data_IF_795010643853
#
_entry.id   IF_795010643853
#
_cell.length_a   1.000
_cell.length_b   1.000
_cell.length_c   1.000
_cell.angle_alpha   90.00
_cell.angle_beta   90.00
_cell.angle_gamma   90.00
#
_symmetry.space_group_name_H-M   'P 1'
#
loop_
_entity.id
_entity.type
_entity.pdbx_description
1 polymer ?
#
# COMPACT_ATOMS: atom_id res chain seq x y z
N UNK A 1 20.07 11.37 -22.03
CA UNK A 1 19.64 10.20 -22.93
C UNK A 1 19.01 9.01 -21.46
N UNK A 2 18.10 8.16 -22.41
CA UNK A 2 17.25 7.25 -21.86
C UNK A 2 17.67 6.16 -22.21
N UNK A 3 17.21 5.17 -21.51
CA UNK A 3 18.27 3.81 -21.39
C UNK A 3 17.10 2.67 -20.95
N UNK A 4 17.32 1.45 -21.45
CA UNK A 4 16.34 0.65 -20.38
C UNK A 4 17.55 -0.62 -19.88
N UNK A 5 17.11 -0.48 -18.64
CA UNK A 5 18.47 -1.27 -17.88
C UNK A 5 18.55 -2.95 -18.29
N UNK A 6 17.29 -3.48 -19.24
CA UNK A 6 17.12 -4.68 -19.39
C UNK A 6 18.62 -4.99 -20.67
N UNK A 7 18.93 -3.69 -21.65
CA UNK A 7 19.79 -3.80 -22.71
C UNK A 7 21.12 -3.73 -22.29
N UNK A 8 21.51 -4.21 -21.35
CA UNK A 8 22.69 -4.73 -20.94
C UNK A 8 24.10 -4.48 -21.29
N UNK A 9 24.74 -5.21 -21.75
CA UNK A 9 25.94 -4.19 -23.00
C UNK A 9 25.54 -4.11 -24.23
N UNK A 10 24.83 -4.01 -24.94
CA UNK A 10 24.19 -3.28 -26.50
C UNK A 10 23.98 -1.31 -25.77
N UNK A 11 23.02 -1.46 -24.80
CA UNK A 11 23.22 -0.04 -24.08
C UNK A 11 24.17 0.99 -23.82
N UNK A 12 25.24 -0.14 -23.51
CA UNK A 12 26.63 0.59 -23.46
C UNK A 12 27.23 1.04 -24.33
N UNK A 13 27.50 0.16 -25.29
CA UNK A 13 28.05 0.90 -27.00
C UNK A 13 27.32 2.02 -27.32
N UNK A 14 25.72 2.05 -27.19
CA UNK A 14 25.28 3.02 -27.47
C UNK A 14 25.50 4.24 -27.13
N UNK A 15 25.30 4.48 -25.70
CA UNK A 15 25.29 5.55 -24.48
C UNK A 15 26.89 6.42 -25.16
N UNK A 16 27.81 5.14 -25.19
CA UNK A 16 29.21 5.62 -25.49
C UNK A 16 29.11 7.00 -27.12
N UNK A 17 28.63 5.87 -28.37
CA UNK A 17 28.47 6.72 -29.36
C UNK A 17 27.71 7.87 -29.59
N UNK A 18 26.25 7.82 -28.11
CA UNK A 18 25.73 9.01 -28.33
C UNK A 18 26.19 10.63 -27.67
N UNK A 19 27.81 9.72 -26.85
CA UNK A 19 27.67 10.71 -26.07
C UNK A 19 28.84 11.58 -26.73
N UNK A 20 29.56 10.63 -27.49
CA UNK A 20 30.71 11.19 -28.75
C UNK A 20 30.02 12.15 -29.28
N UNK A 21 28.75 11.82 -29.48
CA UNK A 21 28.36 13.08 -30.96
C UNK A 21 27.22 14.44 -30.40
N UNK A 22 26.77 14.00 -29.28
CA UNK A 22 25.59 14.79 -28.85
C UNK A 22 26.10 15.33 -27.54
N UNK A 23 27.08 14.69 -26.47
CA UNK A 23 27.58 15.11 -25.12
C UNK A 23 26.34 15.63 -24.21
N UNK A 24 25.22 14.52 -23.50
CA UNK A 24 24.26 14.62 -22.93
C UNK A 24 24.98 14.62 -21.21
N UNK A 25 24.00 15.55 -20.54
CA UNK A 25 24.83 16.25 -19.22
C UNK A 25 23.93 14.78 -18.19
N UNK A 26 22.93 14.18 -18.75
CA UNK A 26 22.27 12.89 -17.91
C UNK A 26 21.62 11.89 -18.67
N UNK A 27 21.40 10.69 -17.28
CA UNK A 27 21.14 9.52 -18.18
C UNK A 27 19.83 9.27 -17.08
N UNK A 28 18.85 8.70 -17.73
CA UNK A 28 17.55 8.15 -17.02
C UNK A 28 17.79 7.05 -17.67
N UNK A 29 17.18 5.72 -16.58
CA UNK A 29 17.50 4.36 -16.55
C UNK A 29 15.78 4.01 -16.81
N UNK A 30 15.16 3.07 -17.28
CA UNK A 30 13.99 2.80 -17.62
C UNK A 30 13.75 1.05 -17.40
N UNK A 31 12.79 0.54 -17.12
CA UNK A 31 12.60 -0.80 -16.43
C UNK A 31 13.57 -1.53 -15.47
N UNK A 32 14.08 -0.42 -14.68
CA UNK A 32 14.72 -0.91 -13.63
C UNK A 32 14.03 -2.05 -12.36
N UNK A 33 12.88 -1.91 -12.27
CA UNK A 33 11.86 -3.46 -11.50
C UNK A 33 12.47 -4.52 -12.39
N UNK A 34 12.44 -4.98 -13.82
CA UNK A 34 13.03 -5.94 -14.45
C UNK A 34 14.61 -6.12 -14.19
N UNK A 35 15.33 -5.25 -13.97
CA UNK A 35 17.07 -5.32 -13.57
C UNK A 35 17.00 -5.71 -12.38
N UNK A 36 17.12 -7.14 -12.04
CA UNK A 36 17.09 -7.89 -10.83
C UNK A 36 18.59 -7.55 -10.17
N UNK A 37 20.11 -7.10 -10.58
CA UNK A 37 21.06 -6.75 -10.45
C UNK A 37 21.84 -4.95 -10.52
N UNK A 38 21.08 -4.13 -11.05
CA UNK A 38 21.40 -2.98 -11.33
C UNK A 38 22.49 -2.89 -12.02
N UNK A 39 23.11 -3.64 -12.85
CA UNK A 39 24.18 -3.54 -13.74
C UNK A 39 24.61 -2.88 -14.60
N UNK A 40 23.49 -2.43 -15.31
CA UNK A 40 23.26 -1.96 -16.09
C UNK A 40 23.48 -0.13 -16.34
N UNK A 41 23.29 0.42 -14.45
CA UNK A 41 23.50 1.19 -14.10
C UNK A 41 24.98 2.04 -13.83
N UNK A 42 25.40 0.84 -13.35
CA UNK A 42 27.09 0.74 -13.01
C UNK A 42 27.75 0.49 -14.80
N UNK A 43 27.55 -0.03 -15.32
CA UNK A 43 28.11 -0.37 -16.57
C UNK A 43 27.70 1.38 -17.53
N UNK A 44 27.10 1.86 -17.35
CA UNK A 44 26.22 3.10 -18.33
C UNK A 44 27.30 4.01 -16.95
N UNK A 45 27.17 4.31 -16.43
CA UNK A 45 27.91 5.34 -15.35
C UNK A 45 29.56 5.38 -15.44
N UNK A 46 30.07 3.87 -15.82
CA UNK A 46 31.52 3.95 -16.01
C UNK A 46 32.30 4.31 -17.05
N UNK A 47 31.38 4.19 -18.33
CA UNK A 47 32.08 4.12 -19.23
C UNK A 47 31.35 5.63 -20.10
N UNK A 48 30.19 6.38 -19.59
CA UNK A 48 30.01 8.22 -20.40
C UNK A 48 30.08 8.71 -19.47
N UNK A 49 30.60 8.42 -18.07
CA UNK A 49 31.06 9.48 -16.74
C UNK A 49 29.38 10.33 -16.28
N UNK A 50 28.68 10.19 -16.61
CA UNK A 50 27.17 11.56 -16.86
C UNK A 50 26.39 10.93 -15.72
N UNK A 51 25.79 11.72 -14.47
CA UNK A 51 25.20 11.47 -14.10
C UNK A 51 23.94 10.74 -14.43
N UNK A 52 23.15 9.62 -13.24
CA UNK A 52 21.89 9.32 -13.65
C UNK A 52 21.37 9.99 -12.77
N UNK A 53 20.18 10.49 -13.53
CA UNK A 53 19.03 11.47 -12.54
C UNK A 53 17.85 10.97 -11.98
N UNK A 54 17.39 10.51 -13.01
CA UNK A 54 15.84 9.75 -12.83
C UNK A 54 15.89 7.71 -12.88
N UNK A 55 15.27 6.65 -12.49
CA UNK A 55 15.06 6.05 -12.70
C UNK A 55 13.11 5.46 -12.81
N UNK A 56 12.95 4.53 -13.94
CA UNK A 56 11.78 4.46 -14.28
C UNK A 56 11.58 3.13 -13.34
N UNK A 57 10.57 3.01 -12.18
CA UNK A 57 10.67 1.53 -11.66
C UNK A 57 9.30 0.46 -12.42
N UNK A 58 8.68 0.69 -13.19
CA UNK A 58 7.07 0.34 -13.57
C UNK A 58 6.62 1.13 -14.89
N UNK A 59 5.46 0.93 -15.27
CA UNK A 59 4.90 1.26 -16.92
C UNK A 59 3.86 2.67 -16.54
N UNK A 60 3.38 2.78 -14.91
CA UNK A 60 2.05 3.85 -14.57
C UNK A 60 3.52 4.80 -14.96
N UNK A 61 2.70 6.59 -14.81
CA UNK A 61 2.89 7.49 -14.80
C UNK A 61 3.68 8.58 -13.75
N UNK A 62 3.55 7.29 -12.23
CA UNK A 62 3.85 7.55 -10.72
C UNK A 62 5.09 6.53 -10.99
N UNK A 63 5.30 5.76 -11.43
CA UNK A 63 6.69 5.12 -11.48
C UNK A 63 7.59 5.38 -11.81
N UNK A 64 8.08 7.08 -12.53
CA UNK A 64 9.24 7.60 -12.31
C UNK A 64 9.75 8.03 -11.18
N UNK A 65 10.56 7.86 -10.32
CA UNK A 65 11.37 8.35 -9.27
C UNK A 65 13.06 9.00 -9.51
N UNK A 66 13.46 9.78 -8.68
CA UNK A 66 15.14 10.20 -8.48
C UNK A 66 15.37 9.29 -8.58
N UNK A 67 16.73 9.28 -9.03
CA UNK A 67 17.94 8.35 -9.02
C UNK A 67 18.58 8.43 -7.25
N UNK A 68 18.71 7.40 -6.56
CA UNK A 68 19.38 7.39 -5.65
C UNK A 68 20.54 6.27 -5.17
N UNK A 69 22.02 6.61 -5.48
CA UNK A 69 23.34 5.69 -5.65
C UNK A 69 23.22 4.74 -4.85
N UNK A 70 22.57 5.30 -3.55
CA UNK A 70 22.96 4.99 -2.25
C UNK A 70 21.69 3.58 -1.91
N UNK A 71 20.62 3.46 -2.26
CA UNK A 71 20.16 2.53 -2.81
C UNK A 71 20.00 1.57 -3.51
N UNK A 72 20.46 1.93 -4.61
CA UNK A 72 20.91 1.40 -5.60
C UNK A 72 22.12 0.47 -5.12
N UNK A 73 23.06 1.28 -4.90
CA UNK A 73 24.05 -0.11 -4.11
C UNK A 73 23.57 -1.00 -3.26
N UNK A 74 22.29 -0.86 -2.09
CA UNK A 74 22.11 -1.81 -1.65
C UNK A 74 21.02 -2.39 -2.13
N UNK A 75 20.67 -2.19 -3.17
CA UNK A 75 19.56 -3.52 -3.81
C UNK A 75 21.06 -4.07 -4.63
N UNK A 76 22.21 -3.83 -4.95
CA UNK A 76 23.12 -4.44 -5.72
C UNK A 76 23.82 -5.43 -4.70
N UNK A 77 23.84 -5.01 -3.25
CA UNK A 77 24.72 -5.54 -2.38
C UNK A 77 23.69 -6.78 -1.88
N UNK A 78 22.24 -6.60 -2.16
CA UNK A 78 21.27 -7.85 -1.36
C UNK A 78 20.86 -6.84 -0.14
N UNK A 79 21.57 -6.02 0.46
CA UNK A 79 20.96 -5.20 1.52
C UNK A 79 19.92 -4.50 1.75
N UNK A 80 18.63 -4.78 0.34
CA UNK A 80 18.20 -3.36 0.15
C UNK A 80 16.50 -3.90 1.02
N UNK A 81 16.38 -4.64 2.09
CA UNK A 81 15.16 -4.96 2.52
C UNK A 81 15.21 -4.65 4.37
N UNK A 82 16.31 -3.70 4.32
CA UNK A 82 16.04 -3.49 5.81
C UNK A 82 15.58 -1.80 6.54
N UNK A 83 16.49 -1.06 4.86
CA UNK A 83 16.41 0.41 5.48
C UNK A 83 15.08 0.77 4.65
N UNK A 84 14.55 -0.01 3.56
CA UNK A 84 13.31 0.43 2.96
C UNK A 84 11.89 0.24 4.08
N UNK A 85 11.86 -0.61 4.71
CA UNK A 85 11.18 -1.28 6.00
C UNK A 85 10.87 0.00 6.48
N UNK A 86 11.81 0.56 7.42
CA UNK A 86 12.20 2.15 7.78
C UNK A 86 11.28 3.11 7.70
N UNK A 87 12.17 3.32 6.07
CA UNK A 87 11.47 4.36 5.77
C UNK A 87 10.03 4.33 5.04
N UNK A 88 9.69 3.04 5.15
CA UNK A 88 8.39 3.13 4.49
C UNK A 88 7.62 3.17 5.82
N UNK A 89 7.85 2.72 6.79
CA UNK A 89 7.44 2.76 8.37
C UNK A 89 7.17 4.32 8.64
N UNK A 90 7.96 5.48 8.20
CA UNK A 90 8.15 6.74 8.79
C UNK A 90 7.04 7.59 8.36
N UNK A 91 6.75 6.95 6.88
CA UNK A 91 6.20 8.05 5.53
C UNK A 91 4.73 7.86 5.65
N UNK A 92 4.03 7.03 6.60
CA UNK A 92 2.82 6.71 6.62
C UNK A 92 2.00 6.52 7.78
N UNK A 93 2.97 7.14 8.71
CA UNK A 93 2.33 7.79 10.18
C UNK A 93 2.26 9.43 10.05
N UNK A 94 0.59 9.52 9.52
CA UNK A 94 -0.16 10.78 9.87
C UNK A 94 -0.70 10.60 11.33
N UNK A 95 0.61 11.30 12.08
CA UNK A 95 0.48 11.30 13.61
C UNK A 95 -1.03 11.58 14.05
N UNK A 96 -1.36 12.85 13.26
CA UNK A 96 -2.79 13.65 13.60
C UNK A 96 -3.65 13.18 12.96
N UNK A 97 -3.57 12.19 11.76
CA UNK A 97 -4.76 11.67 11.36
C UNK A 97 -5.14 10.63 12.18
N UNK A 98 -4.12 10.02 12.96
CA UNK A 98 -4.48 8.73 13.92
C UNK A 98 -4.84 9.07 15.41
N UNK A 99 -4.21 10.29 15.85
CA UNK A 99 -5.14 10.90 17.02
C UNK A 99 -6.77 11.34 16.70
N UNK A 100 -6.57 11.77 15.50
CA UNK A 100 -8.05 12.21 15.45
C UNK A 100 -8.95 11.00 15.37
N UNK A 101 -8.67 10.18 14.37
CA UNK A 101 -9.23 8.55 14.82
C UNK A 101 -9.53 8.23 15.86
N UNK A 102 -8.54 7.92 16.67
CA UNK A 102 -8.24 7.65 17.97
C UNK A 102 -9.14 8.59 19.08
N UNK A 103 -9.37 9.63 18.71
CA UNK A 103 -10.42 10.66 19.84
C UNK A 103 -12.14 10.48 19.49
N UNK A 104 -12.29 10.14 17.93
CA UNK A 104 -13.72 9.60 17.28
C UNK A 104 -13.68 8.41 18.05
N UNK A 105 -13.07 7.46 17.54
CA UNK A 105 -13.25 6.28 18.59
C UNK A 105 -13.60 6.17 19.84
N UNK A 106 -13.18 6.69 20.76
CA UNK A 106 -13.09 6.88 21.81
C UNK A 106 -14.20 7.53 22.46
N UNK A 107 -14.93 8.63 21.35
CA UNK A 107 -16.31 9.27 21.61
C UNK A 107 -17.40 8.73 21.09
N UNK A 108 -17.23 6.97 20.26
CA UNK A 108 -18.20 6.22 19.46
C UNK A 108 -19.22 7.21 18.27
N UNK A 109 -18.10 7.68 17.97
CA UNK A 109 -18.23 8.54 16.78
C UNK A 109 -17.56 7.96 15.47
N UNK A 110 -17.42 6.81 15.45
CA UNK A 110 -16.68 6.21 13.88
C UNK A 110 -17.73 5.82 13.30
N UNK A 111 -17.99 6.41 12.07
CA UNK A 111 -18.69 6.91 10.99
C UNK A 111 -18.80 5.91 9.88
N UNK A 112 -19.18 5.82 8.63
CA UNK A 112 -19.16 5.55 7.30
C UNK A 112 -18.00 6.31 6.79
N UNK A 113 -17.51 7.44 7.21
CA UNK A 113 -16.73 8.35 6.24
C UNK A 113 -14.94 7.84 6.64
N UNK A 114 -15.59 7.56 8.11
CA UNK A 114 -13.79 7.24 8.74
C UNK A 114 -13.57 5.67 8.46
N UNK A 115 -14.08 4.96 8.17
CA UNK A 115 -14.47 3.51 7.36
C UNK A 115 -13.63 3.40 5.49
N UNK A 116 -14.89 4.91 4.64
CA UNK A 116 -14.25 4.81 3.55
C UNK A 116 -12.82 5.55 3.45
N UNK A 117 -12.25 6.36 4.63
CA UNK A 117 -10.70 6.99 4.37
C UNK A 117 -9.82 5.75 4.83
N UNK A 118 -10.43 5.04 5.75
CA UNK A 118 -9.51 3.93 6.21
C UNK A 118 -9.30 2.81 4.99
N UNK A 119 -10.67 2.78 4.19
CA UNK A 119 -10.32 1.49 2.75
C UNK A 119 -9.75 2.22 1.95
N UNK A 120 -9.57 3.84 1.62
CA UNK A 120 -9.15 4.26 0.75
C UNK A 120 -6.94 4.29 1.00
N UNK A 121 -7.37 4.34 2.25
CA UNK A 121 -5.40 4.62 2.81
C UNK A 121 -5.02 2.77 2.34
N UNK A 122 -5.98 1.78 2.81
CA UNK A 122 -5.24 0.56 2.24
C UNK A 122 -5.54 0.41 1.13
N UNK A 123 -5.89 0.45 -0.10
CA UNK A 123 -5.97 0.63 -1.48
C UNK A 123 -4.38 1.60 -2.14
N UNK A 124 -4.28 2.43 -0.71
CA UNK A 124 -3.34 3.12 -1.98
C UNK A 124 -1.82 2.33 -1.46
N UNK A 125 -2.36 1.96 -0.56
CA UNK A 125 -0.57 0.57 -0.20
C UNK A 125 -0.56 -0.17 -1.06
N UNK A 126 -1.46 -0.43 -2.09
CA UNK A 126 -1.32 -0.66 -3.69
C UNK A 126 -1.16 -2.48 -3.44
N UNK A 127 -0.52 -3.11 -2.25
CA UNK A 127 -0.81 -4.52 -2.28
C UNK A 127 -1.05 -5.15 -0.97
N UNK A 128 -2.55 -5.68 -0.91
CA UNK A 128 -3.90 -5.89 0.32
C UNK A 128 -2.52 -7.60 0.74
N UNK A 129 -2.21 -8.23 -0.46
CA UNK A 129 -1.15 -9.12 -0.70
C UNK A 129 0.09 -9.68 0.45
N UNK A 130 0.50 -8.35 0.47
CA UNK A 130 2.12 -8.25 1.39
C UNK A 130 1.72 -7.74 2.31
N UNK A 131 0.59 -7.24 2.68
CA UNK A 131 0.10 -6.35 4.26
C UNK A 131 -0.52 -7.80 5.00
N UNK A 132 -1.14 -8.57 4.07
CA UNK A 132 -1.71 -10.00 4.74
C UNK A 132 -0.85 -11.17 4.70
N UNK A 133 0.37 -11.04 4.11
CA UNK A 133 1.41 -11.73 4.56
C UNK A 133 2.13 -11.55 5.75
N UNK A 134 2.22 -10.43 6.34
CA UNK A 134 2.54 -9.78 7.51
C UNK A 134 2.30 -10.56 8.78
N UNK A 135 0.69 -10.43 8.48
CA UNK A 135 0.28 -11.39 9.99
C UNK A 135 0.28 -12.31 10.68
N UNK A 136 0.69 -12.66 11.36
CA UNK A 136 0.97 -13.64 12.22
C UNK A 136 -0.52 -14.82 12.10
N UNK A 137 -0.17 -15.55 11.79
CA UNK A 137 -1.47 -16.51 11.67
C UNK A 137 -2.43 -16.75 10.29
N UNK A 138 -2.09 -15.85 9.34
CA UNK A 138 -3.27 -16.02 8.29
C UNK A 138 -2.31 -15.87 7.19
N UNK A 139 -0.89 -16.12 7.13
CA UNK A 139 0.06 -15.93 5.76
C UNK A 139 -0.31 -17.66 5.25
N UNK A 140 -0.42 -18.58 6.13
CA UNK A 140 -0.58 -20.09 5.88
C UNK A 140 -1.85 -20.47 5.34
N UNK A 141 -2.82 -19.51 5.40
CA UNK A 141 -4.22 -19.87 5.11
C UNK A 141 -4.83 -19.43 3.55
N UNK A 142 -4.26 -18.55 3.64
CA UNK A 142 -4.68 -17.30 2.58
C UNK A 142 -3.07 -17.30 1.34
N UNK A 143 -2.38 -18.01 1.36
CA UNK A 143 -1.40 -17.61 0.45
C UNK A 143 -1.98 -18.53 -1.28
N UNK A 144 -3.20 -18.52 -1.75
CA UNK A 144 -3.54 -18.81 -2.54
C UNK A 144 -5.00 -17.81 -3.00
N UNK A 145 -5.42 -17.15 -2.12
CA UNK A 145 -6.46 -16.25 -2.33
C UNK A 145 -6.11 -14.70 -3.16
N UNK A 146 -6.28 -15.01 -4.09
CA UNK A 146 -5.96 -13.50 -5.29
C UNK A 146 -7.37 -12.56 -4.25
N UNK A 147 -6.98 -11.87 -3.63
CA UNK A 147 -7.66 -10.82 -3.28
C UNK A 147 -7.72 -9.46 -4.97
N UNK A 148 -9.02 -9.54 -5.63
CA UNK A 148 -8.68 -8.91 -6.58
C UNK A 148 -8.93 -7.33 -6.23
N UNK A 149 -7.52 -6.83 -7.06
CA UNK A 149 -7.59 -5.15 -6.66
C UNK A 149 -9.31 -4.05 -6.51
N UNK A 150 -9.98 -4.72 -7.15
CA UNK A 150 -11.28 -4.46 -7.11
C UNK A 150 -12.31 -4.88 -6.06
N UNK A 151 -11.88 -5.92 -5.10
CA UNK A 151 -12.49 -6.18 -4.11
C UNK A 151 -13.30 -4.73 -3.14
N UNK A 152 -12.71 -3.75 -3.20
CA UNK A 152 -13.01 -2.61 -2.22
C UNK A 152 -14.15 -1.76 -3.22
N UNK A 153 -13.90 -2.08 -4.40
CA UNK A 153 -15.00 -0.73 -5.22
C UNK A 153 -16.40 -1.11 -5.05
N UNK A 154 -16.57 -2.28 -4.94
CA UNK A 154 -18.07 -2.63 -4.70
C UNK A 154 -18.67 -1.97 -3.15
N UNK A 155 -17.79 -2.34 -2.16
CA UNK A 155 -18.05 -1.40 -0.57
C UNK A 155 -17.68 0.11 -1.12
N UNK A 156 -16.96 0.46 -1.55
CA UNK A 156 -16.63 2.14 -1.90
C UNK A 156 -18.05 2.83 -2.76
N UNK A 157 -18.32 1.59 -3.50
CA UNK A 157 -19.89 2.55 -4.39
C UNK A 157 -21.10 2.33 -3.40
N UNK A 158 -21.22 1.48 -2.56
CA UNK A 158 -22.27 0.98 -1.32
C UNK A 158 -22.05 2.52 -0.27
N UNK A 159 -20.98 2.68 -0.22
CA UNK A 159 -21.05 3.75 1.07
C UNK A 159 -21.05 5.10 0.19
N UNK A 160 -20.58 5.13 -0.96
CA UNK A 160 -21.08 6.74 -1.74
C UNK A 160 -22.77 6.77 -2.38
N UNK A 161 -23.37 5.46 -2.47
CA UNK A 161 -24.64 5.65 -2.57
C UNK A 161 -25.64 6.13 -1.35
N UNK A 162 -25.09 6.47 -0.21
CA UNK A 162 -25.22 7.25 1.00
C UNK A 162 -25.42 8.25 0.95
N UNK A 163 -26.21 8.56 1.49
CA UNK A 163 -26.30 10.43 2.00
C UNK A 163 -25.50 10.60 3.44
N UNK A 164 -25.05 12.00 3.44
CA UNK A 164 -24.06 12.53 4.25
C UNK A 164 -24.47 12.37 6.17
N UNK A 165 -26.19 12.27 5.75
CA UNK A 165 -26.84 11.81 7.05
C UNK A 165 -26.41 10.41 7.79
N UNK A 166 -26.88 9.51 6.75
CA UNK A 166 -26.24 7.90 6.67
C UNK A 166 -25.33 7.90 7.07
N UNK A 167 -24.62 8.33 6.59
CA UNK A 167 -22.90 7.73 6.39
C UNK A 167 -22.36 8.38 8.38
N UNK A 168 -22.66 9.42 8.39
CA UNK A 168 -22.82 9.90 10.27
C UNK A 168 -23.54 8.89 11.40
N UNK A 169 -24.72 8.53 10.57
CA UNK A 169 -25.35 7.92 11.69
C UNK A 169 -25.97 6.57 11.14
N UNK A 170 -25.04 5.32 11.25
CA UNK A 170 -25.25 3.86 10.72
C UNK A 170 -26.72 3.43 11.32
N UNK A 171 -27.05 4.35 12.49
CA UNK A 171 -28.24 3.40 12.97
C UNK A 171 -29.47 4.16 11.89
N UNK A 172 -29.57 5.09 11.01
CA UNK A 172 -30.32 5.72 10.08
C UNK A 172 -30.84 4.45 9.43
N UNK A 173 -30.33 3.53 9.07
CA UNK A 173 -30.50 2.37 7.82
C UNK A 173 -31.11 1.78 7.95
N UNK A 174 -32.39 2.22 7.70
CA UNK A 174 -33.58 0.80 7.55
C UNK A 174 -33.71 -0.03 6.37
N UNK A 175 -34.43 -0.72 5.83
CA UNK A 175 -35.07 -1.39 4.81
C UNK A 175 -34.80 -0.55 3.59
N UNK A 176 -36.17 0.50 3.67
CA UNK A 176 -35.91 1.29 2.21
C UNK A 176 -34.32 1.92 1.86
N UNK A 177 -34.03 2.44 2.82
CA UNK A 177 -32.96 3.36 2.71
C UNK A 177 -31.59 2.19 2.09
N UNK A 178 -31.34 0.86 2.51
CA UNK A 178 -30.81 -0.22 1.93
C UNK A 178 -31.34 -0.80 0.39
N UNK A 179 -32.31 -0.86 0.05
CA UNK A 179 -32.66 -0.66 -1.01
C UNK A 179 -32.50 0.32 -2.17
N UNK A 180 -32.30 1.50 -1.66
CA UNK A 180 -31.82 2.83 -2.42
C UNK A 180 -30.38 2.57 -2.85
N UNK A 181 -29.61 2.38 -1.31
CA UNK A 181 -28.48 2.11 -1.90
C UNK A 181 -28.15 1.20 -2.23
N UNK A 182 -28.80 0.32 -2.66
CA UNK A 182 -28.20 -1.58 -3.09
C UNK A 182 -28.16 -1.12 -5.02
N UNK A 183 -29.58 -0.36 -5.01
CA UNK A 183 -29.74 0.24 -6.42
C UNK A 183 -28.90 1.38 -6.99
N UNK A 184 -28.50 2.19 -6.05
CA UNK A 184 -27.74 3.22 -6.48
C UNK A 184 -26.19 2.46 -6.51
N UNK A 185 -25.68 1.63 -6.26
CA UNK A 185 -24.73 1.25 -6.08
C UNK A 185 -24.59 0.31 -7.10
N UNK A 186 -25.84 -0.52 -7.63
CA UNK A 186 -25.81 -1.62 -8.83
C UNK A 186 -25.44 -2.58 -7.84
N UNK A 187 -25.41 -2.85 -6.51
CA UNK A 187 -25.61 -3.94 -5.34
C UNK A 187 -26.18 -4.75 -5.08
N UNK A 188 -26.30 -6.22 -4.38
CA UNK A 188 -27.67 -6.43 -3.94
C UNK A 188 -27.76 -6.22 -2.61
N UNK A 189 -29.16 -6.15 -1.92
CA UNK A 189 -29.66 -5.95 -0.77
C UNK A 189 -28.57 -6.72 -0.08
N UNK A 190 -28.38 -7.85 0.14
CA UNK A 190 -27.48 -9.01 0.69
C UNK A 190 -26.28 -8.46 1.36
N UNK A 191 -25.51 -7.67 0.06
CA UNK A 191 -24.01 -7.29 0.23
C UNK A 191 -24.28 -6.14 0.76
N UNK A 192 -25.56 -5.30 0.78
CA UNK A 192 -25.62 -4.34 2.05
C UNK A 192 -25.46 -4.11 3.18
N UNK A 193 -26.27 -5.61 3.49
CA UNK A 193 -26.41 -5.94 4.97
C UNK A 193 -25.03 -6.59 5.33
N UNK A 194 -24.24 -7.14 4.21
CA UNK A 194 -22.99 -7.66 4.66
C UNK A 194 -22.33 -6.58 4.93
N UNK A 195 -22.17 -5.32 4.15
CA UNK A 195 -21.43 -4.43 4.69
C UNK A 195 -21.82 -4.03 5.74
N UNK A 196 -22.66 -3.29 6.28
CA UNK A 196 -23.55 -3.05 7.23
C UNK A 196 -22.66 -3.54 8.60
N UNK A 197 -22.38 -5.45 8.39
CA UNK A 197 -22.53 -6.02 9.69
C UNK A 197 -20.76 -6.10 9.92
N UNK A 198 -19.97 -6.13 8.45
CA UNK A 198 -18.70 -6.00 8.88
C UNK A 198 -18.03 -4.74 9.49
N UNK A 199 -18.95 -3.22 9.01
CA UNK A 199 -18.51 -2.24 9.59
C UNK A 199 -18.79 -2.13 11.33
N UNK A 200 -20.01 -2.96 11.66
CA UNK A 200 -20.30 -3.05 12.91
C UNK A 200 -19.31 -3.99 13.53
N UNK A 201 -19.19 -5.27 13.35
CA UNK A 201 -18.01 -5.89 13.62
C UNK A 201 -16.60 -5.23 14.27
N UNK A 202 -16.27 -4.19 12.89
CA UNK A 202 -15.18 -3.47 12.82
C UNK A 202 -15.24 -2.33 14.02
N UNK A 203 -16.80 -1.62 14.28
CA UNK A 203 -16.92 -0.70 15.13
C UNK A 203 -16.46 -1.56 16.46
N UNK A 204 -16.82 -2.10 16.90
CA UNK A 204 -16.59 -3.07 18.13
C UNK A 204 -15.38 -3.28 18.37
N UNK A 205 -14.98 -3.44 17.75
CA UNK A 205 -13.22 -4.61 17.45
C UNK A 205 -12.28 -3.23 17.68
N UNK A 206 -12.69 -1.94 16.93
CA UNK A 206 -11.84 -0.43 17.30
C UNK A 206 -12.39 0.04 18.56
N UNK A 207 -13.49 -0.16 18.84
CA UNK A 207 -13.80 0.30 20.44
C UNK A 207 -12.86 -0.35 21.31
N UNK A 208 -12.98 -1.62 21.23
CA UNK A 208 -12.34 -2.98 22.02
C UNK A 208 -11.04 -2.34 22.01
N UNK A 209 -10.29 -2.11 21.03
CA UNK A 209 -8.89 -1.90 20.57
C UNK A 209 -8.35 -0.04 21.49
N UNK A 210 -9.08 0.85 21.08
CA UNK A 210 -9.13 2.23 21.74
C UNK A 210 -9.23 2.54 23.65
N UNK A 211 -9.39 1.13 24.46
CA UNK A 211 -9.39 1.02 25.68
C UNK A 211 -8.10 0.43 25.89
N UNK A 212 -7.09 1.48 26.73
CA UNK A 212 -5.64 1.05 26.85
C UNK A 212 -5.50 -0.93 27.57
N UNK A 213 -6.56 -0.57 28.68
CA UNK A 213 -6.43 -1.98 29.17
C UNK A 213 -7.14 -3.27 28.17
N UNK A 214 -7.87 -3.38 26.99
CA UNK A 214 -7.89 -3.94 26.37
C UNK A 214 -6.70 -4.53 25.50
N UNK A 215 -6.43 -3.18 25.04
CA UNK A 215 -5.45 -3.36 23.79
C UNK A 215 -4.44 -3.68 24.41
N UNK A 216 -3.55 -3.67 25.71
CA UNK A 216 -2.92 -4.45 26.33
C UNK A 216 -3.31 -5.75 26.83
N UNK A 217 -4.08 -6.20 27.12
CA UNK A 217 -4.49 -7.59 27.36
C UNK A 217 -4.61 -8.21 25.65
N UNK A 218 -5.13 -7.88 25.20
CA UNK A 218 -4.81 -8.60 23.33
C UNK A 218 -3.70 -8.93 22.97
N UNK A 219 -3.21 -8.08 23.48
CA UNK A 219 -0.91 -7.71 22.87
C UNK A 219 -0.50 -9.13 23.72
N UNK A 220 -0.71 -9.25 24.88
CA UNK A 220 -0.47 -10.13 26.21
C UNK A 220 -0.87 -11.21 25.85
N UNK A 221 -2.11 -11.66 25.04
CA UNK A 221 -2.86 -12.97 24.55
C UNK A 221 -2.36 -13.15 23.18
N UNK A 222 -1.85 -12.38 22.28
CA UNK A 222 -1.07 -12.44 21.18
C UNK A 222 0.48 -12.85 21.48
N UNK A 223 0.87 -12.15 22.32
CA UNK A 223 2.30 -12.61 22.76
C UNK A 223 2.10 -13.81 23.24
N UNK A 224 1.46 -14.38 24.54
CA UNK A 224 1.26 -15.80 24.97
C UNK A 224 0.46 -17.02 23.60
N UNK A 225 0.52 -16.51 22.56
CA UNK A 225 0.70 -17.58 21.44
C UNK A 225 1.41 -17.60 20.39
N UNK A 226 2.79 -16.69 20.60
CA UNK A 226 4.10 -16.78 20.29
C UNK A 226 5.28 -17.52 20.53
N UNK A 227 4.59 -18.05 22.01
CA UNK A 227 5.82 -19.00 22.76
C UNK A 227 5.99 -20.06 21.99
N UNK A 228 6.74 -20.36 21.34
CA UNK A 228 7.35 -21.72 20.58
C UNK A 228 7.85 -22.24 21.82
N UNK A 229 7.57 -23.65 22.54
CA UNK A 229 8.73 -24.10 22.92
C UNK A 229 10.18 -24.76 22.39
N UNK A 230 11.31 -24.19 22.89
CA UNK A 230 12.68 -25.54 22.68
C UNK A 230 13.48 -25.10 21.62
N UNK A 231 14.37 -24.73 21.69
CA UNK A 231 15.70 -24.69 20.86
C UNK A 231 16.02 -23.95 19.29
#
# INVERSE_FOLDING_TARGET
>A
FVVDSMTGQDAVNTAKAFDERINFDGVVLTKLDGDTRGGAALSIKAIVNKPIKFVGTGEKMDALDVFYPSRMADRILGMGDVVSLVERAQEQFDEEGARRLQKRILKDQFDFNDFLAQLQQVKKMGNVKDLMGMIPGVGKAMKDVDVPDDAFKGTESMILSMTPKERANPALLNMARKTRIANGSGMNIQEVNKLIKQFEEMRKMMKLMSNPRNAMSMMSKLKGMGGMPGM
#
